data_IF_942027705683
#
_entry.id   IF_942027705683
#
_cell.length_a   1.000
_cell.length_b   1.000
_cell.length_c   1.000
_cell.angle_alpha   90.00
_cell.angle_beta   90.00
_cell.angle_gamma   90.00
#
_symmetry.space_group_name_H-M   'P 1'
#
loop_
_entity.id
_entity.type
_entity.pdbx_description
1 polymer ?
#
# COMPACT_ATOMS: atom_id res chain seq x y z
N UNK A 1 -9.79 26.27 -5.39
CA UNK A 1 -9.14 25.43 -5.62
C UNK A 1 -8.92 24.90 -7.41
N UNK A 2 -10.50 25.39 -7.96
CA UNK A 2 -10.39 25.49 -9.06
C UNK A 2 -9.05 25.62 -9.86
N UNK A 3 -8.57 27.10 -9.34
CA UNK A 3 -7.72 27.72 -10.16
C UNK A 3 -6.49 27.13 -9.58
N UNK A 4 -6.14 26.37 -8.73
CA UNK A 4 -4.92 25.03 -9.16
C UNK A 4 -4.77 24.24 -9.80
N UNK A 5 -6.01 23.48 -9.43
CA UNK A 5 -6.51 22.57 -10.76
C UNK A 5 -5.97 22.87 -12.37
N UNK A 6 -6.98 24.10 -12.30
CA UNK A 6 -6.75 24.94 -14.04
C UNK A 6 -5.69 24.88 -13.95
N UNK A 7 -4.71 25.75 -13.07
CA UNK A 7 -3.11 26.06 -13.35
C UNK A 7 -2.13 24.56 -13.47
N UNK A 8 -3.02 23.63 -13.22
CA UNK A 8 -1.92 22.57 -13.60
C UNK A 8 -2.40 21.80 -14.84
N UNK A 9 -3.91 21.95 -15.20
CA UNK A 9 -4.56 21.39 -16.91
C UNK A 9 -3.94 22.45 -17.60
N UNK A 10 -4.46 23.28 -17.63
CA UNK A 10 -4.36 24.56 -18.79
C UNK A 10 -2.69 24.65 -18.96
N UNK A 11 -1.56 24.12 -18.28
CA UNK A 11 -0.96 24.20 -19.01
C UNK A 11 -0.02 22.97 -19.71
N UNK A 12 -0.64 21.72 -19.48
CA UNK A 12 -0.75 20.57 -19.57
C UNK A 12 -1.36 19.35 -19.47
N UNK A 13 -1.47 18.46 -20.93
CA UNK A 13 -1.88 17.19 -20.78
C UNK A 13 -1.50 16.33 -19.23
N UNK A 14 -2.41 15.20 -18.55
CA UNK A 14 -1.80 14.89 -17.39
C UNK A 14 -0.67 14.34 -17.79
N UNK A 15 -0.03 13.58 -18.72
CA UNK A 15 1.14 13.19 -19.11
C UNK A 15 2.48 13.91 -18.99
N UNK A 16 1.99 15.14 -18.90
CA UNK A 16 3.19 16.44 -18.56
C UNK A 16 3.64 16.76 -17.50
N UNK A 17 2.68 16.34 -16.57
CA UNK A 17 2.76 16.85 -14.99
C UNK A 17 3.94 16.15 -14.49
N UNK A 18 5.13 16.94 -13.64
CA UNK A 18 6.17 16.80 -12.95
C UNK A 18 6.31 16.45 -11.77
N UNK A 19 6.89 15.56 -10.94
CA UNK A 19 7.11 15.16 -9.62
C UNK A 19 7.15 16.60 -8.82
N UNK A 20 7.50 17.74 -9.36
CA UNK A 20 7.74 18.95 -8.54
C UNK A 20 6.39 19.52 -8.60
N UNK A 21 5.34 19.75 -9.49
CA UNK A 21 4.36 19.69 -9.74
C UNK A 21 3.41 18.88 -8.49
N UNK A 22 3.67 17.84 -8.66
CA UNK A 22 3.21 16.68 -7.48
C UNK A 22 3.29 16.83 -6.26
N UNK A 23 4.78 17.54 -6.03
CA UNK A 23 5.01 18.17 -4.47
C UNK A 23 4.20 19.19 -4.10
N UNK A 24 4.25 20.61 -5.25
CA UNK A 24 3.69 21.60 -4.78
C UNK A 24 1.55 21.17 -4.69
N UNK A 25 1.04 20.38 -5.45
CA UNK A 25 -0.15 19.96 -5.14
C UNK A 25 -0.28 19.51 -4.00
N UNK A 26 0.49 18.77 -3.16
CA UNK A 26 0.60 17.93 -2.03
C UNK A 26 0.70 19.12 -0.86
N UNK A 27 1.83 19.95 -1.14
CA UNK A 27 2.15 21.07 -0.01
C UNK A 27 0.42 21.82 0.23
N UNK A 28 0.40 22.42 -0.86
CA UNK A 28 -0.87 22.84 -0.98
C UNK A 28 -1.75 22.32 -0.87
N UNK A 29 -2.72 21.14 -0.69
CA UNK A 29 -3.41 20.00 0.27
C UNK A 29 -3.55 20.65 1.26
N UNK A 30 -2.37 19.66 1.85
CA UNK A 30 -2.03 19.70 2.92
C UNK A 30 -2.18 21.08 4.02
N UNK A 31 -2.07 22.64 3.39
CA UNK A 31 -2.09 23.35 3.91
C UNK A 31 -3.56 23.89 4.09
N UNK A 32 -4.69 23.24 3.12
CA UNK A 32 -5.81 23.30 3.53
C UNK A 32 -6.53 22.24 4.74
N UNK A 33 -7.29 23.44 5.36
CA UNK A 33 -7.86 22.72 6.66
C UNK A 33 -8.62 21.74 6.63
N UNK A 34 -8.51 20.45 7.15
CA UNK A 34 -9.57 19.16 6.80
C UNK A 34 -10.94 19.72 6.40
N UNK A 35 -11.50 20.25 7.30
CA UNK A 35 -13.02 20.71 7.02
C UNK A 35 -13.37 21.84 6.20
N UNK A 36 -12.46 22.26 5.33
CA UNK A 36 -12.78 23.18 4.21
C UNK A 36 -12.47 22.42 2.79
N UNK A 37 -11.71 21.05 3.03
CA UNK A 37 -11.60 20.52 2.04
C UNK A 37 -12.64 20.34 0.55
N UNK A 38 -13.44 19.68 0.77
CA UNK A 38 -14.48 19.39 0.29
C UNK A 38 -14.88 20.33 -0.73
N UNK A 39 -15.22 21.98 0.19
CA UNK A 39 -15.38 23.00 -0.80
C UNK A 39 -14.49 23.32 -1.80
N UNK A 40 -13.24 22.51 -2.11
CA UNK A 40 -12.66 22.68 -2.92
C UNK A 40 -11.97 21.93 -4.01
N UNK A 41 -12.48 20.51 -3.60
CA UNK A 41 -12.38 19.01 -4.22
C UNK A 41 -14.15 18.84 -4.94
N UNK A 42 -13.83 18.70 -6.51
CA UNK A 42 -14.19 18.54 -7.36
C UNK A 42 -14.40 16.82 -7.41
N UNK A 43 -14.84 16.16 -6.60
CA UNK A 43 -14.75 14.73 -6.59
C UNK A 43 -15.53 13.96 -7.62
N UNK A 44 -16.28 14.80 -8.53
CA UNK A 44 -16.62 14.27 -9.66
C UNK A 44 -16.02 13.64 -10.97
N UNK A 45 -14.51 14.43 -10.69
CA UNK A 45 -13.76 14.37 -11.54
C UNK A 45 -12.72 13.57 -11.79
N UNK A 46 -12.83 12.71 -12.31
CA UNK A 46 -11.98 11.08 -12.10
C UNK A 46 -10.25 11.43 -11.68
N UNK A 47 -10.05 12.68 -12.62
CA UNK A 47 -8.35 13.36 -13.43
C UNK A 47 -7.92 13.92 -11.91
N UNK A 48 -8.88 15.04 -11.37
CA UNK A 48 -8.45 15.55 -10.37
C UNK A 48 -8.20 14.09 -9.00
N UNK A 49 -8.96 13.43 -8.73
CA UNK A 49 -8.77 12.16 -8.12
C UNK A 49 -6.82 11.13 -8.32
N UNK A 50 -6.73 11.12 -9.38
CA UNK A 50 -5.34 10.50 -9.81
C UNK A 50 -4.35 11.42 -9.38
N UNK A 51 -4.63 12.73 -9.60
CA UNK A 51 -3.45 13.63 -9.53
C UNK A 51 -3.36 13.89 -7.84
N UNK A 52 -4.88 14.05 -7.08
CA UNK A 52 -4.62 14.13 -5.63
C UNK A 52 -3.47 12.49 -5.16
N UNK A 53 -4.42 11.18 -5.58
CA UNK A 53 -3.76 10.04 -5.57
C UNK A 53 -2.22 10.42 -5.59
N UNK A 54 -1.51 10.57 -6.37
CA UNK A 54 -0.49 10.66 -6.93
C UNK A 54 0.19 12.08 -5.83
N UNK A 55 -0.11 13.16 -4.99
CA UNK A 55 0.40 13.85 -4.29
C UNK A 55 0.71 13.41 -2.74
N UNK A 56 1.77 13.38 -2.76
CA UNK A 56 2.20 13.08 -1.15
C UNK A 56 1.23 13.60 -0.32
N UNK A 57 0.35 13.14 0.25
CA UNK A 57 -1.04 13.47 1.26
C UNK A 57 -0.71 12.94 2.63
N UNK A 58 -1.20 13.27 3.53
CA UNK A 58 -1.01 12.99 5.19
C UNK A 58 -2.20 12.21 5.37
N UNK A 59 -2.51 11.24 5.50
CA UNK A 59 -3.21 10.23 5.85
C UNK A 59 -5.06 10.52 6.30
N UNK A 60 -4.62 11.65 7.03
CA UNK A 60 -6.13 12.46 7.46
C UNK A 60 -6.88 13.17 6.06
N UNK A 61 -5.80 13.54 5.32
CA UNK A 61 -6.15 13.94 4.06
C UNK A 61 -6.56 12.91 2.98
N UNK A 62 -6.12 12.08 2.84
CA UNK A 62 -6.30 10.78 1.64
C UNK A 62 -8.05 10.69 2.56
N UNK A 63 -8.42 10.16 4.05
CA UNK A 63 -9.23 9.58 4.18
C UNK A 63 -10.59 10.73 3.92
N UNK A 64 -10.25 11.61 3.57
CA UNK A 64 -11.37 13.00 3.59
C UNK A 64 -11.62 12.93 2.02
N UNK A 65 -10.38 12.37 1.31
CA UNK A 65 -11.04 12.52 -0.19
C UNK A 65 -11.59 10.83 -0.46
N UNK A 66 -11.51 10.19 0.28
CA UNK A 66 -11.84 8.44 0.03
C UNK A 66 -13.33 9.13 0.51
N UNK A 67 -13.92 9.36 1.65
CA UNK A 67 -15.34 9.21 2.06
C UNK A 67 -15.54 10.57 1.04
N UNK A 68 -14.94 11.66 0.12
CA UNK A 68 -15.78 12.07 -1.19
C UNK A 68 -16.09 11.41 -1.97
N UNK A 69 -15.25 10.73 -2.73
CA UNK A 69 -15.21 9.49 -3.18
C UNK A 69 -16.43 8.45 -3.35
N UNK A 70 -16.38 8.03 -2.16
CA UNK A 70 -17.91 7.12 -1.40
C UNK A 70 -19.41 8.10 -1.63
N UNK A 71 -19.13 9.14 -1.61
CA UNK A 71 -20.20 10.00 -1.22
C UNK A 71 -20.66 10.20 -2.71
N UNK A 72 -19.77 11.00 -3.56
CA UNK A 72 -20.08 10.89 -5.22
C UNK A 72 -20.38 9.77 -6.07
N UNK A 73 -19.35 8.96 -5.81
CA UNK A 73 -20.00 7.60 -6.78
C UNK A 73 -20.70 6.00 -6.40
N UNK A 74 -20.91 6.37 -4.87
CA UNK A 74 -21.64 5.46 -4.37
C UNK A 74 -21.20 3.63 -4.15
N UNK A 75 -21.54 2.97 -4.62
CA UNK A 75 -21.11 1.43 -4.91
C UNK A 75 -20.62 1.37 -5.84
N UNK A 76 -20.25 2.05 -6.81
CA UNK A 76 -19.72 2.03 -8.02
C UNK A 76 -17.95 1.94 -7.75
N UNK A 77 -17.77 2.42 -7.03
CA UNK A 77 -16.14 2.90 -6.41
C UNK A 77 -15.60 1.55 -5.77
N UNK A 78 -16.31 0.54 -5.26
CA UNK A 78 -15.88 -0.82 -5.38
C UNK A 78 -16.16 -1.78 -6.50
N UNK A 79 -17.11 -1.82 -7.10
CA UNK A 79 -17.68 -2.88 -8.49
C UNK A 79 -16.90 -2.16 -9.22
N UNK A 80 -15.94 -1.30 -9.97
CA UNK A 80 -15.38 -0.77 -11.28
C UNK A 80 -14.19 -0.31 -10.55
N UNK A 81 -12.65 -1.26 -11.51
CA UNK A 81 -11.34 -1.35 -11.04
C UNK A 81 -11.39 -0.12 -11.59
N UNK A 82 -12.06 0.72 -12.85
CA UNK A 82 -11.12 2.09 -13.27
C UNK A 82 -11.51 3.17 -12.34
N UNK A 83 -12.50 2.50 -11.72
CA UNK A 83 -12.43 3.94 -10.62
C UNK A 83 -11.51 3.38 -9.54
N UNK A 84 -11.05 1.86 -9.32
CA UNK A 84 -10.08 2.23 -7.96
C UNK A 84 -8.64 2.03 -8.42
N UNK A 85 -8.13 2.18 -9.81
CA UNK A 85 -7.19 2.29 -10.57
C UNK A 85 -7.07 3.74 -10.23
N UNK A 86 -7.51 4.64 -10.57
CA UNK A 86 -7.51 6.33 -10.65
C UNK A 86 -7.06 6.54 -8.91
N UNK A 87 -7.87 6.04 -7.77
CA UNK A 87 -7.81 5.79 -5.96
C UNK A 87 -6.33 5.95 -5.57
N UNK A 88 -5.04 5.25 -6.27
CA UNK A 88 -3.95 5.20 -6.23
C UNK A 88 -3.84 4.78 -4.87
N UNK A 89 -3.06 5.79 -3.94
CA UNK A 89 -3.04 6.04 -2.52
C UNK A 89 -4.03 6.25 -1.83
N UNK A 90 -5.14 6.68 -2.33
CA UNK A 90 -6.58 6.82 -1.87
C UNK A 90 -6.97 5.69 -1.23
N UNK A 91 -6.62 4.53 -2.05
CA UNK A 91 -6.81 3.67 -1.51
C UNK A 91 -6.86 2.82 0.45
N UNK A 92 -5.63 3.80 0.55
CA UNK A 92 -5.58 3.33 2.09
C UNK A 92 -5.68 4.69 3.02
N UNK A 93 -7.31 5.17 2.51
CA UNK A 93 -7.74 6.48 3.19
C UNK A 93 -9.36 5.98 3.30
N UNK A 94 -9.62 4.66 2.46
CA UNK A 94 -11.18 3.56 2.62
C UNK A 94 -10.80 2.88 4.45
N UNK A 95 -12.02 3.43 5.43
CA UNK A 95 -12.09 2.49 5.91
C UNK A 95 -12.63 1.01 5.75
N UNK A 96 -12.26 0.19 6.73
CA UNK A 96 -11.80 -1.48 6.80
C UNK A 96 -13.26 -2.24 6.13
N UNK A 97 -14.52 -1.52 6.69
CA UNK A 97 -15.73 -1.92 5.95
C UNK A 97 -15.81 -1.87 4.19
N UNK A 98 -15.63 -0.70 3.78
CA UNK A 98 -15.31 0.23 3.12
C UNK A 98 -14.51 -0.67 1.76
N UNK A 99 -13.31 -1.35 2.62
CA UNK A 99 -12.14 -1.91 1.45
C UNK A 99 -12.86 -3.42 1.15
N UNK A 100 -13.27 -4.06 2.36
CA UNK A 100 -14.02 -5.42 1.98
C UNK A 100 -15.50 -5.69 1.20
N UNK A 101 -16.03 -4.51 0.70
CA UNK A 101 -16.75 -3.84 -0.50
C UNK A 101 -16.35 -4.33 -1.89
N UNK A 102 -14.94 -4.36 -2.14
CA UNK A 102 -14.30 -4.10 -3.11
C UNK A 102 -14.86 -5.50 -3.79
N UNK A 103 -15.50 -5.45 -5.01
CA UNK A 103 -15.79 -6.73 -5.73
C UNK A 103 -14.34 -7.24 -6.18
N UNK A 104 -14.48 -8.68 -5.91
CA UNK A 104 -13.01 -9.99 -5.97
C UNK A 104 -12.63 -9.68 -7.85
N UNK A 105 -13.55 -9.48 -8.45
CA UNK A 105 -13.28 -9.66 -10.02
C UNK A 105 -12.78 -8.75 -10.13
N UNK A 106 -13.46 -7.47 -9.76
CA UNK A 106 -12.61 -5.92 -9.98
C UNK A 106 -11.19 -6.08 -9.22
N UNK A 107 -10.65 -6.56 -8.37
CA UNK A 107 -9.82 -6.36 -7.76
C UNK A 107 -8.31 -7.33 -8.50
N UNK A 108 -8.80 -8.26 -9.27
CA UNK A 108 -7.86 -8.80 -10.15
C UNK A 108 -7.21 -7.90 -11.07
N UNK A 109 -8.36 -6.62 -11.51
CA UNK A 109 -8.23 -5.84 -12.73
C UNK A 109 -7.78 -4.88 -11.96
N UNK A 110 -7.03 -4.67 -11.19
CA UNK A 110 -6.63 -3.59 -10.30
C UNK A 110 -4.81 -3.45 -10.75
N UNK A 111 -4.21 -2.67 -11.10
CA UNK A 111 -3.11 -2.14 -11.28
C UNK A 111 -1.83 -2.35 -10.25
N UNK A 112 -0.76 -2.24 -10.76
CA UNK A 112 0.04 -2.86 -9.83
C UNK A 112 0.52 -0.98 -9.35
N UNK A 113 0.32 0.18 -9.32
CA UNK A 113 0.69 1.17 -8.93
C UNK A 113 -0.26 1.63 -7.75
N UNK A 114 -1.79 0.69 -7.31
CA UNK A 114 -2.67 1.56 -6.27
C UNK A 114 -1.74 0.23 -5.49
N UNK A 115 -1.08 -0.32 -5.50
CA UNK A 115 -0.39 -1.59 -5.09
C UNK A 115 0.57 -0.79 -4.13
N UNK A 116 1.21 -0.36 -5.09
CA UNK A 116 2.74 0.29 -4.67
C UNK A 116 3.08 1.30 -3.43
N UNK A 117 1.00 1.83 -3.11
CA UNK A 117 0.76 2.76 -2.15
C UNK A 117 0.31 1.74 -0.99
N UNK A 118 0.19 0.28 -0.76
CA UNK A 118 0.07 -0.23 0.42
C UNK A 118 0.84 0.52 1.99
N UNK A 119 2.22 0.89 1.44
CA UNK A 119 3.14 1.53 2.79
C UNK A 119 2.21 2.66 3.84
N UNK A 120 1.41 2.81 3.29
CA UNK A 120 0.07 3.74 3.95
C UNK A 120 -0.59 3.26 4.74
N UNK A 121 -1.16 2.42 3.95
CA UNK A 121 -2.41 1.28 5.02
C UNK A 121 -1.91 0.93 6.56
N UNK A 122 -3.30 1.47 7.37
CA UNK A 122 -2.88 0.33 8.65
C UNK A 122 -2.57 -1.23 8.28
N UNK A 123 -2.50 -1.89 9.30
CA UNK A 123 -2.07 -3.43 9.20
C UNK A 123 -3.62 -3.78 9.47
N UNK A 124 -5.12 -3.29 9.72
CA UNK A 124 -6.18 -3.86 9.74
C UNK A 124 -6.98 -3.48 8.18
N UNK A 125 -6.29 -2.26 7.75
CA UNK A 125 -6.89 -2.23 6.03
C UNK A 125 -5.82 -3.20 5.26
N UNK A 126 -4.34 -3.21 6.01
CA UNK A 126 -3.91 -4.67 4.54
C UNK A 126 -4.28 -5.92 5.37
N UNK A 127 -4.88 -6.45 6.33
CA UNK A 127 -6.34 -7.55 6.20
C UNK A 127 -7.23 -7.33 5.15
N UNK A 128 -7.82 -6.31 5.37
CA UNK A 128 -9.26 -6.34 4.67
C UNK A 128 -8.72 -6.72 3.07
N UNK A 129 -7.62 -5.97 2.67
CA UNK A 129 -6.74 -6.43 1.13
C UNK A 129 -6.42 -7.44 1.13
N UNK A 130 -6.03 -8.16 1.87
CA UNK A 130 -4.87 -9.47 1.95
C UNK A 130 -6.33 -10.64 1.71
N UNK A 131 -7.14 -10.48 2.71
CA UNK A 131 -8.50 -11.14 2.66
C UNK A 131 -9.26 -11.39 1.32
N UNK A 132 -8.94 -10.41 0.22
CA UNK A 132 -9.33 -10.22 -1.08
C UNK A 132 -8.68 -10.75 -1.65
N UNK A 133 -7.33 -10.77 -1.53
CA UNK A 133 -6.18 -11.02 -2.48
C UNK A 133 -6.05 -12.63 -2.41
N UNK A 134 -6.43 -13.36 -1.26
CA UNK A 134 -6.66 -14.89 -0.94
C UNK A 134 -7.75 -15.41 -1.19
N UNK A 135 -8.45 -14.56 -1.77
CA UNK A 135 -10.06 -15.25 -2.39
C UNK A 135 -9.56 -16.07 -3.16
N UNK A 136 -10.21 -17.55 -3.35
CA UNK A 136 -10.00 -18.71 -4.33
C UNK A 136 -10.10 -18.29 -5.59
N UNK A 137 -10.86 -16.97 -5.98
CA UNK A 137 -11.58 -16.72 -7.46
C UNK A 137 -10.35 -15.29 -7.57
N UNK A 138 -9.56 -15.40 -6.69
CA UNK A 138 -8.83 -13.65 -7.23
C UNK A 138 -7.14 -14.52 -7.23
N UNK A 139 -6.04 -14.19 -6.39
CA UNK A 139 -5.11 -15.02 -6.67
C UNK A 139 -4.57 -16.03 -6.11
N UNK A 140 -5.51 -16.65 -4.96
CA UNK A 140 -5.88 -17.88 -3.96
C UNK A 140 -4.78 -17.60 -2.99
N UNK A 141 -4.24 -18.58 -1.95
CA UNK A 141 -3.58 -18.63 -1.10
C UNK A 141 -2.30 -17.97 -1.28
N UNK A 142 -1.45 -17.28 -0.63
CA UNK A 142 0.39 -17.35 -0.80
C UNK A 142 0.87 -18.47 -1.55
N UNK A 143 1.17 -19.10 -1.54
CA UNK A 143 1.77 -20.25 -1.37
C UNK A 143 1.40 -20.60 -3.30
N UNK A 144 0.17 -19.89 -3.82
CA UNK A 144 0.17 -20.20 -5.24
C UNK A 144 0.25 -19.12 -6.36
N UNK A 145 1.13 -18.08 -5.30
CA UNK A 145 1.41 -16.73 -5.98
C UNK A 145 2.94 -16.64 -6.65
N UNK A 146 2.85 -16.39 -7.91
CA UNK A 146 4.12 -16.17 -8.53
C UNK A 146 4.91 -15.01 -8.08
N UNK A 147 6.45 -14.90 -8.92
CA UNK A 147 7.06 -13.90 -8.58
C UNK A 147 6.36 -12.73 -9.26
N UNK A 148 5.74 -12.52 -9.68
CA UNK A 148 4.91 -11.32 -10.35
C UNK A 148 3.88 -10.61 -9.88
N UNK A 149 3.17 -11.98 -9.02
CA UNK A 149 2.18 -11.19 -7.84
C UNK A 149 2.66 -11.29 -6.79
N UNK A 150 3.84 -11.61 -6.32
CA UNK A 150 4.63 -11.41 -4.57
C UNK A 150 5.22 -10.31 -5.22
N UNK A 151 5.82 -9.41 -5.97
CA UNK A 151 6.45 -8.42 -6.36
C UNK A 151 5.27 -7.10 -6.36
N UNK A 152 4.14 -7.27 -6.68
CA UNK A 152 2.70 -6.65 -6.72
C UNK A 152 2.25 -6.56 -5.20
N UNK A 153 2.20 -7.58 -4.97
CA UNK A 153 1.36 -7.95 -3.42
C UNK A 153 1.75 -8.38 -2.31
N UNK A 154 3.17 -8.38 -2.35
CA UNK A 154 4.23 -8.92 -1.35
C UNK A 154 4.12 -7.96 -0.21
N UNK A 155 3.96 -7.08 -0.33
CA UNK A 155 3.27 -6.02 1.12
C UNK A 155 2.19 -6.59 1.81
N UNK A 156 1.40 -7.02 1.77
CA UNK A 156 0.24 -7.79 1.96
C UNK A 156 0.72 -8.71 2.83
N UNK A 157 1.56 -9.87 2.65
CA UNK A 157 2.24 -10.56 3.07
C UNK A 157 2.65 -10.20 4.79
N UNK A 158 2.95 -9.23 5.08
CA UNK A 158 2.94 -8.35 6.49
C UNK A 158 1.98 -8.89 7.31
N UNK A 159 0.48 -9.09 7.16
CA UNK A 159 -0.57 -9.74 7.91
C UNK A 159 -0.70 -11.13 7.63
N UNK A 160 -0.34 -12.07 6.72
CA UNK A 160 -0.37 -13.35 6.66
C UNK A 160 0.30 -13.94 7.76
N UNK A 161 -0.09 -15.36 8.27
CA UNK A 161 -0.09 -16.06 9.23
C UNK A 161 1.66 -16.56 8.55
N UNK A 162 2.22 -17.25 9.57
CA UNK A 162 3.68 -17.99 9.61
C UNK A 162 3.67 -19.02 8.72
N UNK A 163 2.68 -19.80 8.75
CA UNK A 163 1.92 -20.79 8.09
C UNK A 163 1.38 -21.00 6.77
N UNK A 164 1.15 -20.09 6.07
CA UNK A 164 0.76 -19.48 5.09
C UNK A 164 1.86 -19.01 4.60
N UNK A 165 2.65 -18.33 4.85
CA UNK A 165 4.50 -17.68 4.51
C UNK A 165 5.29 -18.91 4.35
N UNK A 166 5.07 -19.68 4.98
CA UNK A 166 6.01 -21.05 5.48
C UNK A 166 5.82 -21.86 4.16
N UNK A 167 4.88 -21.88 3.64
CA UNK A 167 4.00 -22.72 2.49
C UNK A 167 4.54 -22.14 0.80
N UNK A 168 5.27 -21.12 0.86
CA UNK A 168 5.68 -20.23 -0.32
C UNK A 168 7.31 -20.73 -0.58
N UNK A 169 7.51 -21.32 -2.56
CA UNK A 169 8.53 -21.82 -2.45
C UNK A 169 9.43 -20.67 -2.03
N UNK A 170 11.04 -21.11 -2.30
CA UNK A 170 11.87 -19.98 -2.24
C UNK A 170 12.28 -19.32 -3.18
N UNK A 171 11.97 -19.99 -4.46
CA UNK A 171 12.19 -18.92 -6.05
C UNK A 171 10.97 -18.01 -6.06
N UNK A 172 9.99 -17.93 -5.26
CA UNK A 172 9.15 -17.17 -5.84
C UNK A 172 9.30 -15.79 -4.61
N UNK A 173 9.76 -16.02 -3.49
CA UNK A 173 10.08 -14.68 -2.71
C UNK A 173 11.56 -13.67 -2.83
N UNK A 174 11.64 -13.62 -4.33
CA UNK A 174 12.77 -13.15 -5.00
C UNK A 174 11.94 -12.16 -4.97
N UNK A 175 10.74 -11.85 -4.94
CA UNK A 175 9.78 -10.55 -5.15
C UNK A 175 9.92 -10.08 -4.09
N UNK A 176 10.06 -10.31 -3.15
CA UNK A 176 9.89 -9.57 -1.61
C UNK A 176 11.14 -8.33 -1.84
N UNK A 177 10.61 -7.19 -1.33
CA UNK A 177 11.38 -6.16 -1.70
C UNK A 177 12.19 -5.62 0.21
N UNK A 178 13.36 -5.08 0.31
CA UNK A 178 13.74 -4.92 1.72
C UNK A 178 12.72 -3.88 2.53
N UNK A 179 11.95 -3.12 2.10
CA UNK A 179 10.87 -2.30 2.66
C UNK A 179 10.12 -3.07 2.97
N UNK A 180 9.21 -4.53 2.74
CA UNK A 180 8.51 -5.51 2.99
C UNK A 180 9.43 -6.35 4.36
N UNK A 181 10.25 -6.38 3.90
CA UNK A 181 10.98 -7.51 5.04
C UNK A 181 11.10 -6.48 6.15
N UNK A 182 11.35 -5.20 6.30
CA UNK A 182 11.70 -4.25 7.43
C UNK A 182 10.20 -4.75 8.50
N UNK A 183 9.13 -4.69 7.70
CA UNK A 183 7.21 -4.92 8.60
C UNK A 183 7.00 -6.35 8.52
N UNK A 184 7.67 -7.10 8.06
CA UNK A 184 7.11 -8.49 8.16
C UNK A 184 7.78 -8.51 9.78
N UNK A 185 6.74 -9.95 10.62
CA UNK A 185 6.83 -10.03 11.70
C UNK A 185 7.95 -11.13 11.68
N UNK A 186 8.65 -10.41 12.83
CA UNK A 186 10.29 -10.85 13.44
C UNK A 186 10.26 -12.16 13.38
N UNK A 187 9.52 -13.40 13.55
CA UNK A 187 9.24 -14.42 13.59
C UNK A 187 9.42 -14.95 11.83
N UNK A 188 8.42 -14.54 11.14
CA UNK A 188 8.85 -14.46 10.01
C UNK A 188 9.77 -14.60 9.57
N UNK A 189 10.92 -13.21 9.76
CA UNK A 189 12.15 -13.44 9.17
C UNK A 189 13.49 -14.00 9.95
N UNK A 190 12.67 -15.12 10.82
CA UNK A 190 13.51 -15.72 11.63
C UNK A 190 13.83 -17.31 10.86
N UNK A 191 12.11 -17.48 10.55
CA UNK A 191 11.57 -18.38 9.92
C UNK A 191 12.25 -18.47 8.48
N UNK A 192 12.43 -17.93 7.41
CA UNK A 192 12.93 -17.31 6.33
C UNK A 192 14.53 -17.18 6.55
N UNK A 193 15.13 -17.44 7.16
CA UNK A 193 16.21 -17.17 7.70
C UNK A 193 17.17 -18.82 7.99
N UNK A 194 15.97 -19.11 8.90
CA UNK A 194 16.50 -21.02 8.97
C UNK A 194 15.77 -21.78 7.61
N UNK A 195 15.60 -21.37 6.88
CA UNK A 195 15.00 -21.99 5.78
C UNK A 195 16.28 -21.28 3.89
N UNK A 196 16.94 -20.31 4.78
CA UNK A 196 18.06 -20.05 3.67
C UNK A 196 17.60 -19.61 2.66
N UNK A 197 16.22 -18.62 2.76
CA UNK A 197 15.44 -18.48 1.32
C UNK A 197 16.28 -17.80 0.42
N UNK A 198 16.36 -17.48 -0.99
CA UNK A 198 17.30 -16.97 -2.01
C UNK A 198 16.52 -15.65 -1.90
N UNK A 199 16.65 -14.83 -1.19
CA UNK A 199 16.40 -13.53 -1.67
C UNK A 199 17.24 -12.69 -2.09
N UNK A 200 16.90 -11.66 -2.94
CA UNK A 200 18.07 -10.35 -3.46
C UNK A 200 18.86 -10.09 -2.78
N UNK A 201 20.34 -9.36 -2.91
CA UNK A 201 21.21 -9.21 -2.06
C UNK A 201 20.82 -8.12 -1.31
N UNK A 202 20.57 -7.10 -1.84
CA UNK A 202 19.72 -5.76 -1.14
C UNK A 202 18.46 -6.35 0.19
N UNK A 203 17.92 -7.15 -0.26
CA UNK A 203 16.96 -7.75 0.65
C UNK A 203 17.73 -8.81 2.15
N UNK A 204 18.47 -9.64 1.66
CA UNK A 204 19.07 -10.27 2.52
C UNK A 204 19.99 -9.36 3.37
N UNK A 205 21.20 -8.18 3.00
CA UNK A 205 21.65 -7.16 3.32
C UNK A 205 20.56 -6.20 4.78
N UNK A 206 19.22 -6.40 4.43
CA UNK A 206 18.34 -5.81 5.75
C UNK A 206 18.00 -6.65 6.51
N UNK A 207 17.92 -8.12 6.46
CA UNK A 207 17.34 -8.76 7.44
C UNK A 207 18.74 -9.23 7.91
N UNK A 208 20.13 -9.20 7.64
CA UNK A 208 21.32 -9.05 8.25
C UNK A 208 21.52 -8.06 9.42
N UNK A 209 20.73 -6.71 9.23
CA UNK A 209 20.89 -5.96 10.13
C UNK A 209 19.70 -6.21 11.14
N UNK A 210 18.59 -6.50 10.95
CA UNK A 210 17.40 -7.00 11.79
C UNK A 210 18.19 -8.11 12.85
N UNK A 211 18.64 -8.63 11.92
CA UNK A 211 18.83 -9.90 12.82
C UNK A 211 20.07 -9.64 14.21
N UNK A 212 21.23 -9.18 13.20
CA UNK A 212 22.37 -8.40 14.20
C UNK A 212 22.10 -7.46 14.89
N UNK A 213 21.07 -7.02 15.22
CA UNK A 213 20.73 -5.96 15.64
C UNK A 213 19.64 -6.44 16.85
N UNK A 214 18.85 -7.56 16.41
CA UNK A 214 18.67 -8.54 17.73
C UNK A 214 19.12 -9.31 18.68
N UNK A 215 20.17 -9.84 17.92
CA UNK A 215 21.45 -10.47 18.87
C UNK A 215 22.03 -9.66 19.72
N UNK A 216 22.53 -8.44 19.54
CA UNK A 216 23.31 -7.21 20.32
C UNK A 216 21.77 -6.85 21.33
N UNK A 217 20.87 -6.17 21.33
CA UNK A 217 19.75 -6.24 21.79
C UNK A 217 19.91 -7.25 23.03
N UNK A 218 19.86 -8.53 22.95
CA UNK A 218 19.82 -9.72 23.77
C UNK A 218 20.70 -9.71 24.31
N UNK A 219 22.25 -9.34 23.60
CA UNK A 219 23.16 -9.68 24.44
C UNK A 219 23.71 -8.60 25.54
N UNK A 220 22.87 -7.36 25.14
CA UNK A 220 22.45 -6.38 26.21
C UNK A 220 22.02 -6.21 27.63
N UNK A 221 20.68 -6.93 26.85
CA UNK A 221 19.65 -7.05 28.21
C UNK A 221 20.10 -8.74 29.01
N UNK A 222 21.11 -9.65 28.37
CA UNK A 222 21.38 -10.83 29.45
C UNK A 222 22.61 -10.17 30.55
N UNK A 223 23.22 -9.19 29.98
CA UNK A 223 24.12 -8.80 30.16
C UNK A 223 23.82 -7.46 32.07
N UNK A 224 22.35 -6.67 31.20
CA UNK A 224 22.11 -6.22 32.55
C UNK A 224 21.50 -7.24 33.25
N UNK A 225 20.92 -8.41 33.00
CA UNK A 225 20.36 -9.10 34.52
C UNK A 225 21.27 -9.99 35.10
N UNK A 226 22.47 -9.32 34.77
CA UNK A 226 23.86 -10.47 35.52
C UNK A 226 24.73 -9.78 36.26
N UNK A 227 23.93 -7.92 36.71
CA UNK A 227 24.37 -7.12 37.63
C UNK A 227 23.34 -7.02 38.68
#
# INVERSE_FOLDING_TARGET
MRLVFEKIRDKRRLENITLEDMKKLGKFIQGVSSYNLWDHFDCSALDHLYLIGKANLKLRHIGIVADCLIKTFGPDVYNNHEYINRMTSIICGFGVENLRRIDMDQFLLVNAEVFSNLPRCSRHQLKALYDIAVGPNVYGPPYSWDKSVINTLGRLLIVASIDEVYQIEDSRFRGITPAVVRELDPKIIDLMNELNIHLELSTKREIWKMVGLSYRILFEEARSTLH
#
